data_IF_972703496416
#
_entry.id   IF_972703496416
#
_cell.length_a   1.000
_cell.length_b   1.000
_cell.length_c   1.000
_cell.angle_alpha   90.00
_cell.angle_beta   90.00
_cell.angle_gamma   90.00
#
_symmetry.space_group_name_H-M   'P 1'
#
loop_
_entity.id
_entity.type
_entity.pdbx_description
1 polymer ?
#
# COMPACT_ATOMS: atom_id res chain seq x y z
N UNK A 1 23.11 11.07 -8.46
CA UNK A 1 23.72 9.71 -7.52
C UNK A 1 23.83 10.11 -6.26
N UNK A 2 24.99 10.91 -6.37
CA UNK A 2 25.58 11.12 -4.66
C UNK A 2 24.27 12.20 -3.64
N UNK A 3 23.21 13.29 -4.49
CA UNK A 3 22.06 13.54 -3.57
C UNK A 3 21.25 12.63 -3.40
N UNK A 4 20.91 11.64 -3.93
CA UNK A 4 19.86 10.58 -3.89
C UNK A 4 20.35 9.68 -2.79
N UNK A 5 21.54 9.47 -2.58
CA UNK A 5 21.79 8.68 -1.59
C UNK A 5 22.11 9.42 0.13
N UNK A 6 22.70 10.62 -0.25
CA UNK A 6 22.55 11.26 1.07
C UNK A 6 21.41 11.94 1.51
N UNK A 7 20.14 11.76 1.11
CA UNK A 7 18.80 11.78 1.13
C UNK A 7 18.29 10.47 1.83
N UNK A 8 18.19 9.75 0.76
CA UNK A 8 18.27 8.33 1.19
C UNK A 8 18.67 8.32 2.86
N UNK A 9 19.98 8.50 3.01
CA UNK A 9 20.64 8.71 3.94
C UNK A 9 19.96 8.50 5.24
N UNK A 10 20.10 10.05 4.98
CA UNK A 10 19.11 10.88 6.03
C UNK A 10 18.11 10.84 6.63
N UNK A 11 16.99 10.19 5.16
CA UNK A 11 15.67 9.14 5.73
C UNK A 11 16.23 8.20 6.50
N UNK A 12 16.94 6.93 6.36
CA UNK A 12 17.30 5.89 6.87
C UNK A 12 17.50 6.50 8.37
N UNK A 13 18.23 7.40 8.72
CA UNK A 13 18.61 7.88 10.16
C UNK A 13 17.18 8.03 10.49
N UNK A 14 16.29 8.67 10.12
CA UNK A 14 14.90 9.60 10.84
C UNK A 14 14.14 8.02 10.56
N UNK A 15 14.48 6.92 10.86
CA UNK A 15 13.51 5.67 11.21
C UNK A 15 13.29 5.45 12.45
N UNK A 16 12.54 5.78 13.18
CA UNK A 16 12.04 5.34 14.98
C UNK A 16 12.43 4.33 15.15
N UNK A 17 12.55 4.09 16.75
CA UNK A 17 12.59 2.66 17.31
C UNK A 17 11.56 1.61 16.96
N UNK A 18 10.30 1.78 16.37
CA UNK A 18 9.76 1.04 15.81
C UNK A 18 9.86 0.33 14.30
N UNK A 19 10.33 1.00 13.49
CA UNK A 19 10.65 0.67 12.11
C UNK A 19 10.81 1.51 11.25
N UNK A 20 9.36 2.02 11.37
CA UNK A 20 8.92 3.17 10.26
C UNK A 20 9.41 4.84 10.59
N UNK A 21 8.62 5.68 9.31
CA UNK A 21 9.14 6.70 9.19
C UNK A 21 7.83 7.51 9.58
N UNK A 22 7.98 8.18 10.91
CA UNK A 22 7.11 9.02 11.27
C UNK A 22 6.38 10.41 10.56
N UNK A 23 4.98 10.18 10.34
CA UNK A 23 4.24 11.40 9.83
C UNK A 23 4.22 12.18 10.89
N UNK A 24 5.19 13.86 10.64
CA UNK A 24 4.71 14.80 11.00
C UNK A 24 4.21 15.95 9.86
N UNK A 25 3.50 17.02 10.62
CA UNK A 25 2.49 17.23 12.07
C UNK A 25 1.52 16.51 12.07
N UNK A 26 0.68 16.16 13.16
CA UNK A 26 -0.41 15.92 12.88
C UNK A 26 -1.96 16.02 12.28
N UNK A 27 -2.46 14.54 12.04
CA UNK A 27 -3.61 15.38 11.18
C UNK A 27 -4.92 15.81 12.09
N UNK A 28 -5.64 16.59 11.91
CA UNK A 28 -6.68 17.10 12.49
C UNK A 28 -7.91 16.12 12.24
N UNK A 29 -8.09 15.71 11.10
CA UNK A 29 -8.97 14.52 11.05
C UNK A 29 -8.87 12.72 11.83
N UNK A 30 -7.63 12.29 11.57
CA UNK A 30 -7.12 11.61 12.08
C UNK A 30 -7.41 11.35 13.49
N UNK A 31 -7.04 12.79 14.28
CA UNK A 31 -7.07 13.01 15.83
C UNK A 31 -8.68 12.46 16.17
N UNK A 32 -9.04 13.00 15.04
CA UNK A 32 -10.54 13.34 15.55
C UNK A 32 -11.40 12.12 15.09
N UNK A 33 -10.97 11.16 13.95
CA UNK A 33 -12.24 10.51 13.45
C UNK A 33 -11.31 8.90 14.27
N UNK A 34 -10.06 9.13 14.85
CA UNK A 34 -9.54 7.50 15.27
C UNK A 34 -8.49 8.03 16.57
N UNK A 35 -8.65 8.96 16.87
CA UNK A 35 -7.22 9.49 18.43
C UNK A 35 -6.33 9.28 17.62
N UNK A 36 -5.58 9.22 16.64
CA UNK A 36 -4.52 8.69 16.05
C UNK A 36 -3.71 10.60 16.22
N UNK A 37 -2.57 10.61 16.51
CA UNK A 37 -1.71 12.14 17.07
C UNK A 37 -0.62 11.88 16.36
N UNK A 38 0.14 13.38 16.18
CA UNK A 38 1.30 12.94 15.23
C UNK A 38 2.32 12.53 15.70
N UNK A 39 3.22 12.24 15.05
CA UNK A 39 4.37 10.72 14.61
C UNK A 39 3.38 9.35 14.26
N UNK A 40 2.60 9.29 14.01
CA UNK A 40 1.96 8.34 13.42
C UNK A 40 2.45 7.50 12.02
N UNK A 41 1.83 6.34 11.34
CA UNK A 41 2.50 5.60 10.81
C UNK A 41 1.73 5.47 9.85
N UNK A 42 2.08 6.05 8.50
CA UNK A 42 0.94 6.13 7.17
C UNK A 42 1.63 4.69 6.15
N UNK A 43 0.63 4.16 5.93
CA UNK A 43 1.04 2.63 5.09
C UNK A 43 1.79 3.35 3.96
N UNK A 44 0.96 4.27 3.08
CA UNK A 44 1.28 4.60 1.96
C UNK A 44 2.84 5.21 2.08
N UNK A 45 2.94 6.73 2.70
CA UNK A 45 4.37 6.91 3.06
C UNK A 45 5.19 6.07 3.46
N UNK A 46 5.23 5.32 3.76
CA UNK A 46 6.05 4.57 4.19
C UNK A 46 6.49 3.18 3.12
N UNK A 47 5.77 2.95 2.32
CA UNK A 47 5.69 2.09 1.15
C UNK A 47 6.56 2.68 0.22
N UNK A 48 6.08 3.76 -0.08
CA UNK A 48 6.63 5.05 -1.26
C UNK A 48 7.71 4.79 -0.77
N UNK A 49 8.68 5.02 0.63
CA UNK A 49 9.76 5.11 0.76
C UNK A 49 10.46 3.78 0.87
N UNK A 50 9.64 2.41 0.91
CA UNK A 50 10.28 1.32 0.64
C UNK A 50 10.98 0.89 -0.68
N UNK A 51 9.79 1.52 -1.56
CA UNK A 51 10.03 1.14 -2.94
C UNK A 51 11.54 2.03 -3.35
N UNK A 52 11.85 3.46 -2.71
CA UNK A 52 12.60 4.28 -2.95
C UNK A 52 13.73 3.85 -2.72
N UNK A 53 13.73 3.00 -1.75
CA UNK A 53 14.88 2.33 -1.07
C UNK A 53 15.23 0.97 -1.61
N UNK A 54 14.44 0.27 -2.09
CA UNK A 54 14.25 -0.86 -3.43
C UNK A 54 15.40 -0.67 -4.27
N UNK A 55 14.74 0.32 -5.16
CA UNK A 55 15.29 0.75 -6.47
C UNK A 55 16.65 1.53 -6.78
N UNK A 56 16.72 1.94 -5.29
CA UNK A 56 18.14 2.43 -5.08
C UNK A 56 19.18 1.02 -4.36
N UNK A 57 19.03 0.07 -4.27
CA UNK A 57 19.75 -1.50 -4.10
C UNK A 57 20.01 -1.77 -5.14
N UNK A 58 18.71 -1.88 -5.91
CA UNK A 58 19.22 -2.28 -7.71
C UNK A 58 19.74 -1.67 -8.09
N UNK A 59 19.93 -0.08 -8.12
CA UNK A 59 20.76 0.79 -8.90
C UNK A 59 22.06 0.93 -8.64
N UNK A 60 22.39 1.17 -7.36
CA UNK A 60 23.61 1.48 -6.76
C UNK A 60 24.43 0.17 -6.46
N UNK A 61 24.05 -0.99 -6.12
CA UNK A 61 24.14 -2.36 -5.77
C UNK A 61 24.14 -2.02 -4.28
N UNK A 62 24.42 -3.12 -3.82
CA UNK A 62 24.66 -3.67 -2.15
C UNK A 62 23.89 -3.32 -0.61
N UNK A 63 24.60 -3.40 0.24
CA UNK A 63 23.70 -3.49 1.29
C UNK A 63 23.37 -2.01 1.60
N UNK A 64 23.44 -1.11 0.86
CA UNK A 64 23.63 0.22 1.60
C UNK A 64 22.28 0.49 1.93
N UNK A 65 21.19 -0.04 1.68
CA UNK A 65 20.09 0.83 2.60
C UNK A 65 19.19 -0.74 3.32
N UNK A 66 20.27 -1.87 3.18
CA UNK A 66 19.71 -3.16 3.71
C UNK A 66 18.89 -3.04 5.32
N UNK A 67 19.82 -2.59 5.86
CA UNK A 67 19.35 -2.17 7.54
C UNK A 67 17.90 -1.44 8.07
N UNK A 68 17.28 -0.38 7.00
CA UNK A 68 16.65 0.14 6.70
C UNK A 68 15.26 -0.49 6.41
N UNK A 69 15.71 -1.19 5.12
CA UNK A 69 14.93 -1.89 4.74
C UNK A 69 13.93 -2.87 5.25
N UNK A 70 15.25 -3.62 6.17
CA UNK A 70 14.91 -4.67 7.15
C UNK A 70 14.25 -4.28 8.43
N UNK A 71 14.65 -3.27 9.02
CA UNK A 71 14.10 -2.51 9.68
C UNK A 71 12.36 -2.47 9.62
N UNK A 72 12.01 -1.46 8.39
CA UNK A 72 10.84 -1.24 8.30
C UNK A 72 9.62 -2.51 8.20
N UNK A 73 10.54 -3.81 7.38
CA UNK A 73 10.01 -4.94 7.08
C UNK A 73 9.54 -6.23 8.45
N UNK A 74 10.39 -5.19 9.14
CA UNK A 74 10.18 -6.40 10.74
C UNK A 74 8.97 -5.83 11.04
N UNK A 75 9.10 -4.62 11.30
CA UNK A 75 7.74 -3.44 11.92
C UNK A 75 6.19 -3.93 11.18
N UNK A 76 6.38 -3.91 9.56
CA UNK A 76 5.24 -4.19 8.61
C UNK A 76 4.76 -5.68 9.03
N UNK A 77 5.37 -6.62 9.04
CA UNK A 77 5.22 -7.36 9.00
C UNK A 77 4.75 -8.16 10.33
N UNK A 78 4.99 -7.48 11.25
CA UNK A 78 4.35 -7.79 12.69
C UNK A 78 3.17 -6.67 12.76
N UNK A 79 2.79 -5.35 12.29
CA UNK A 79 2.14 -4.81 12.00
C UNK A 79 0.44 -5.69 11.30
N UNK A 80 1.26 -5.72 10.42
CA UNK A 80 0.18 -6.80 9.24
C UNK A 80 -0.56 -7.83 10.31
N UNK A 81 0.75 -8.53 10.59
CA UNK A 81 -0.15 -10.20 11.28
C UNK A 81 -1.42 -9.83 12.25
N UNK A 82 -0.43 -8.44 13.43
CA UNK A 82 -1.63 -7.93 14.54
C UNK A 82 -2.54 -7.49 14.04
N UNK A 83 -2.55 -6.61 13.09
CA UNK A 83 -3.98 -5.40 12.70
C UNK A 83 -5.03 -5.57 11.55
N UNK A 84 -4.23 -6.78 10.75
CA UNK A 84 -5.20 -7.01 9.77
C UNK A 84 -6.42 -7.07 9.68
N UNK A 85 -7.50 -7.01 8.94
CA UNK A 85 -8.51 -7.40 8.73
C UNK A 85 -8.85 -8.49 7.94
N UNK A 86 -9.63 -9.70 8.76
CA UNK A 86 -9.48 -11.33 7.88
C UNK A 86 -10.19 -10.58 6.91
N UNK A 87 -10.44 -11.41 5.50
CA UNK A 87 -11.80 -11.35 4.62
C UNK A 87 -11.99 -13.06 4.43
N UNK A 88 -13.26 -13.51 3.54
CA UNK A 88 -13.80 -14.75 3.92
C UNK A 88 -12.87 -15.83 3.38
N UNK A 89 -12.15 -15.47 2.68
CA UNK A 89 -11.26 -16.89 2.39
C UNK A 89 -9.52 -16.43 2.73
N UNK A 90 -9.43 -15.55 4.11
CA UNK A 90 -8.61 -15.62 4.96
C UNK A 90 -7.37 -14.64 4.22
N UNK A 91 -7.96 -13.54 3.17
CA UNK A 91 -7.07 -12.30 2.79
C UNK A 91 -7.35 -11.52 3.88
N UNK A 92 -6.03 -10.50 3.66
CA UNK A 92 -5.94 -9.58 4.71
C UNK A 92 -6.13 -8.43 4.20
N UNK A 93 -7.00 -7.02 4.73
CA UNK A 93 -6.74 -6.01 4.85
C UNK A 93 -6.08 -5.16 5.89
N UNK A 94 -5.27 -4.56 5.19
CA UNK A 94 -4.17 -3.69 6.08
C UNK A 94 -4.93 -2.20 6.53
N UNK A 95 -5.33 -1.89 7.60
CA UNK A 95 -5.53 -0.83 8.08
C UNK A 95 -4.16 0.40 7.48
N UNK A 96 -4.59 1.49 7.15
CA UNK A 96 -3.87 2.66 6.56
C UNK A 96 -2.79 3.42 7.32
N UNK A 97 -3.62 3.63 8.71
CA UNK A 97 -2.60 4.26 9.94
C UNK A 97 -2.40 3.73 10.86
N UNK A 98 -1.78 4.11 11.72
CA UNK A 98 -0.98 3.22 13.28
C UNK A 98 -0.65 4.20 13.88
N UNK A 99 -0.70 3.81 15.84
CA UNK A 99 -0.04 5.12 16.44
C UNK A 99 -0.03 4.09 17.81
N UNK A 100 1.09 3.97 18.07
CA UNK A 100 1.61 3.54 19.46
C UNK A 100 0.35 3.63 20.82
N UNK A 101 0.38 4.79 20.38
CA UNK A 101 -0.95 4.88 22.01
C UNK A 101 -2.27 4.53 21.53
N UNK A 102 -3.08 4.19 21.75
CA UNK A 102 -4.59 3.76 22.08
C UNK A 102 -5.25 4.23 20.89
N UNK A 103 -5.82 4.11 19.75
CA UNK A 103 -6.88 4.22 19.25
C UNK A 103 -7.46 3.53 18.22
N UNK A 104 -8.62 3.77 17.77
CA UNK A 104 -9.29 3.60 16.70
C UNK A 104 -8.79 2.12 15.58
N UNK A 105 -9.58 1.26 15.11
CA UNK A 105 -9.09 0.81 14.04
C UNK A 105 -9.66 1.71 12.75
N UNK A 106 -8.00 2.13 12.09
CA UNK A 106 -8.71 2.90 10.84
C UNK A 106 -9.20 2.22 9.82
N UNK A 107 -9.62 3.14 8.55
CA UNK A 107 -10.09 2.26 7.23
C UNK A 107 -8.91 1.81 6.57
N UNK A 108 -9.32 1.26 5.95
CA UNK A 108 -8.48 0.58 4.27
C UNK A 108 -8.54 1.32 3.44
N UNK A 109 -7.93 1.99 2.36
CA UNK A 109 -8.25 2.39 1.17
C UNK A 109 -7.60 1.67 0.49
N UNK A 110 -8.29 0.77 -0.86
CA UNK A 110 -7.53 0.51 -1.57
C UNK A 110 -6.33 0.78 -2.59
N UNK A 111 -6.11 2.03 -2.49
CA UNK A 111 -5.00 2.50 -3.33
C UNK A 111 -3.42 2.08 -2.15
N UNK A 112 -3.48 2.12 -0.85
CA UNK A 112 -2.78 2.01 0.02
C UNK A 112 -2.49 0.38 -0.10
N UNK A 113 -3.64 -0.64 -0.23
CA UNK A 113 -3.86 -1.84 -0.07
C UNK A 113 -2.95 -2.59 -1.58
N UNK A 114 -3.04 -2.16 -2.82
CA UNK A 114 -2.48 -2.16 -3.61
C UNK A 114 -1.24 -1.70 -3.76
N UNK A 115 -1.01 -0.64 -3.62
CA UNK A 115 0.81 -0.51 -3.72
C UNK A 115 1.76 -0.77 -2.50
N UNK A 116 1.18 -1.25 -1.14
CA UNK A 116 1.55 -2.14 -0.57
C UNK A 116 2.27 -3.57 -0.74
N UNK A 117 0.72 -4.36 -1.12
CA UNK A 117 1.12 -5.42 -2.04
C UNK A 117 2.36 -5.46 -2.86
N UNK A 118 2.00 -4.70 -4.02
CA UNK A 118 3.47 -4.36 -4.91
C UNK A 118 4.83 -4.54 -3.70
N UNK A 119 4.98 -3.80 -3.23
CA UNK A 119 6.31 -2.90 -2.70
C UNK A 119 6.56 -4.43 -1.92
N UNK A 120 5.70 -5.03 -1.75
CA UNK A 120 5.86 -6.35 -0.49
C UNK A 120 6.52 -7.35 -1.81
N UNK A 121 5.97 -7.44 -2.83
CA UNK A 121 6.29 -8.46 -3.89
C UNK A 121 8.10 -7.90 -4.78
N UNK A 122 7.89 -6.81 -4.38
CA UNK A 122 9.46 -6.39 -4.90
C UNK A 122 10.31 -6.33 -4.03
N UNK A 123 10.31 -5.81 -2.85
CA UNK A 123 11.12 -6.26 -1.34
C UNK A 123 11.44 -8.07 -1.14
N UNK A 124 10.43 -8.55 -1.66
CA UNK A 124 10.21 -10.34 -1.62
C UNK A 124 11.67 -10.32 -2.51
N UNK A 125 11.13 -10.25 -3.71
CA UNK A 125 12.36 -10.35 -4.65
C UNK A 125 13.77 -9.77 -4.63
N UNK A 126 13.94 -8.34 -4.23
CA UNK A 126 15.64 -8.09 -3.96
C UNK A 126 16.02 -8.92 -2.97
N UNK A 127 15.60 -9.31 -2.17
CA UNK A 127 15.84 -9.91 -0.59
C UNK A 127 15.72 -11.07 -0.46
N UNK A 128 15.03 -11.76 -2.08
CA UNK A 128 14.78 -13.73 -1.66
C UNK A 128 13.70 -13.95 -0.60
N UNK A 129 12.96 -13.29 0.13
CA UNK A 129 12.49 -13.89 1.17
C UNK A 129 10.93 -14.12 0.56
N UNK A 130 10.60 -15.09 0.53
CA UNK A 130 9.68 -16.13 0.71
C UNK A 130 8.31 -15.84 1.52
N UNK A 131 8.75 -15.26 2.71
CA UNK A 131 7.26 -14.93 3.56
C UNK A 131 7.07 -13.54 3.22
N UNK A 132 7.75 -12.74 1.97
CA UNK A 132 7.20 -11.35 2.05
C UNK A 132 5.91 -12.02 1.21
N UNK A 133 6.30 -12.76 0.08
CA UNK A 133 5.56 -13.18 -0.70
C UNK A 133 3.91 -13.55 -0.63
N UNK A 134 4.46 -14.24 0.78
CA UNK A 134 2.98 -15.39 1.05
C UNK A 134 2.39 -14.05 2.06
N UNK A 135 2.54 -13.11 2.19
CA UNK A 135 2.30 -11.76 3.05
C UNK A 135 1.84 -10.64 1.59
N UNK A 136 2.69 -10.47 0.44
CA UNK A 136 1.83 -9.71 -0.60
C UNK A 136 0.94 -10.68 -1.22
N UNK A 137 0.44 -12.36 -0.67
CA UNK A 137 -0.39 -12.65 -1.45
C UNK A 137 -1.00 -13.01 -1.22
N UNK A 138 -1.40 -13.13 0.63
CA UNK A 138 -2.97 -13.03 1.63
C UNK A 138 -3.47 -11.34 1.13
N UNK A 139 -2.76 -9.85 1.11
CA UNK A 139 -2.96 -8.80 0.79
C UNK A 139 -3.64 -8.86 -0.94
N UNK A 140 -3.13 -9.56 -1.57
CA UNK A 140 -4.25 -9.82 -2.79
C UNK A 140 -5.09 -9.98 -2.65
N UNK A 141 -5.10 -11.68 -2.50
CA UNK A 141 -6.18 -12.43 -1.44
C UNK A 141 -7.25 -11.45 -1.12
N UNK A 142 -7.47 -10.73 -0.56
CA UNK A 142 -8.34 -9.64 0.18
C UNK A 142 -8.97 -8.78 -0.91
N UNK A 143 -7.88 -8.29 -1.73
CA UNK A 143 -8.62 -7.52 -3.31
C UNK A 143 -9.52 -8.54 -3.91
N UNK A 144 -9.20 -9.82 -4.27
CA UNK A 144 -9.70 -10.75 -5.11
C UNK A 144 -11.10 -11.05 -4.17
N UNK A 145 -10.69 -11.27 -3.20
CA UNK A 145 -12.37 -11.58 -1.73
C UNK A 145 -13.15 -10.19 -2.04
N UNK A 146 -12.95 -9.35 -1.86
CA UNK A 146 -13.68 -7.36 -1.51
C UNK A 146 -14.36 -7.30 -3.25
N UNK A 147 -13.19 -7.62 -4.54
CA UNK A 147 -13.60 -7.55 -5.83
C UNK A 147 -14.56 -6.61 -6.15
N UNK A 148 -16.00 -6.72 -6.52
CA UNK A 148 -16.82 -6.13 -7.02
C UNK A 148 -17.77 -5.08 -6.28
N UNK A 149 -16.69 -5.18 -4.46
CA UNK A 149 -17.49 -4.63 -3.83
C UNK A 149 -16.81 -3.79 -4.02
N UNK A 150 -15.64 -2.89 -4.44
CA UNK A 150 -15.12 -1.41 -4.36
C UNK A 150 -15.90 -1.13 -5.68
N UNK A 151 -16.69 -1.31 -6.57
CA UNK A 151 -17.66 -0.54 -7.73
C UNK A 151 -18.63 -0.01 -7.21
N UNK A 152 -18.77 1.20 -7.48
CA UNK A 152 -19.65 2.25 -7.32
C UNK A 152 -20.76 2.27 -8.33
N UNK A 153 -21.93 2.73 -8.68
CA UNK A 153 -22.96 2.59 -9.45
C UNK A 153 -22.68 3.72 -10.66
N UNK A 154 -21.44 4.45 -10.58
CA UNK A 154 -21.10 5.32 -11.37
C UNK A 154 -20.11 4.77 -12.50
N UNK A 155 -19.61 3.29 -12.17
CA UNK A 155 -18.28 2.89 -12.29
C UNK A 155 -16.67 3.02 -11.94
N UNK A 156 -17.29 4.76 -10.59
CA UNK A 156 -15.72 4.74 -9.89
C UNK A 156 -15.60 3.57 -8.96
N UNK A 157 -14.93 3.97 -7.97
CA UNK A 157 -14.12 3.20 -7.38
C UNK A 157 -14.72 3.82 -5.78
N UNK A 158 -15.22 3.17 -4.68
CA UNK A 158 -14.86 3.58 -3.34
C UNK A 158 -13.17 3.44 -3.09
N UNK A 159 -13.27 5.16 -1.86
CA UNK A 159 -11.60 5.37 -1.29
C UNK A 159 -10.93 4.15 -0.38
N UNK A 160 -12.52 3.66 0.12
CA UNK A 160 -12.21 3.15 1.53
C UNK A 160 -12.88 1.91 1.97
N UNK A 161 -12.72 0.44 2.38
CA UNK A 161 -13.88 -0.01 3.53
C UNK A 161 -13.40 0.79 5.31
N UNK A 162 -14.02 0.62 5.87
CA UNK A 162 -14.46 0.62 7.28
C UNK A 162 -14.23 -0.99 8.00
N UNK A 163 -13.62 -0.94 8.93
CA UNK A 163 -13.42 -1.76 9.99
C UNK A 163 -14.65 -2.97 9.65
N UNK A 164 -16.12 -2.34 9.92
CA UNK A 164 -17.09 -2.58 10.02
C UNK A 164 -17.90 -3.30 8.51
N UNK A 165 -17.50 -3.52 7.68
CA UNK A 165 -17.25 -3.75 6.06
C UNK A 165 -18.12 -2.28 5.40
N UNK A 166 -18.49 -1.03 5.55
CA UNK A 166 -19.04 -0.03 5.22
C UNK A 166 -18.10 0.26 4.02
N UNK A 167 -18.30 0.76 2.73
CA UNK A 167 -17.70 1.49 1.94
C UNK A 167 -17.86 2.94 1.80
N UNK A 168 -16.54 3.70 1.48
CA UNK A 168 -16.78 4.79 1.61
C UNK A 168 -16.01 5.68 0.34
N UNK A 169 -17.08 6.56 -0.27
CA UNK A 169 -16.74 7.42 -1.31
C UNK A 169 -15.53 8.14 -1.41
N UNK A 170 -14.99 8.73 -2.11
CA UNK A 170 -13.94 9.78 -2.77
C UNK A 170 -12.48 9.50 -3.28
N UNK A 171 -12.89 8.40 -4.16
CA UNK A 171 -11.42 7.87 -4.47
C UNK A 171 -10.53 9.03 -5.28
N UNK A 172 -9.50 8.86 -5.55
CA UNK A 172 -8.80 9.71 -6.36
C UNK A 172 -9.28 9.58 -7.94
N UNK A 173 -9.10 10.58 -8.76
CA UNK A 173 -9.07 10.61 -10.21
C UNK A 173 -8.48 9.35 -10.74
N UNK A 174 -7.22 9.28 -10.66
CA UNK A 174 -6.56 8.32 -11.22
C UNK A 174 -5.50 7.34 -10.85
N UNK A 175 -5.52 8.27 -9.18
CA UNK A 175 -4.42 7.21 -8.90
C UNK A 175 -4.44 5.58 -8.18
N UNK A 176 -6.07 5.42 -7.98
CA UNK A 176 -5.72 3.54 -7.55
C UNK A 176 -5.88 2.92 -8.96
N UNK A 177 -6.43 3.79 -10.33
CA UNK A 177 -6.08 3.30 -11.50
C UNK A 177 -4.74 2.90 -11.79
N UNK A 178 -4.09 3.40 -11.31
CA UNK A 178 -2.43 3.62 -11.86
C UNK A 178 -1.88 2.32 -10.76
N UNK A 179 -2.31 2.29 -9.48
CA UNK A 179 -1.60 1.95 -8.84
C UNK A 179 -1.98 0.14 -9.26
N UNK A 180 -3.82 0.02 -9.21
CA UNK A 180 -4.09 -1.46 -9.76
C UNK A 180 -3.08 -2.02 -10.96
N UNK A 181 -2.75 -0.93 -12.23
CA UNK A 181 -2.10 -1.31 -13.36
C UNK A 181 -0.80 -1.66 -12.98
N UNK A 182 0.26 -0.86 -12.35
CA UNK A 182 1.58 -1.29 -11.53
C UNK A 182 1.35 -2.79 -10.89
N UNK A 183 0.63 -3.52 -9.73
CA UNK A 183 0.51 -4.29 -9.48
C UNK A 183 0.21 -5.60 -10.67
N UNK A 184 -1.00 -5.35 -11.66
CA UNK A 184 -1.08 -6.29 -12.13
C UNK A 184 -0.04 -6.65 -13.32
N UNK A 185 0.31 -5.43 -13.81
CA UNK A 185 1.71 -5.56 -14.86
C UNK A 185 2.96 -6.29 -14.37
N UNK A 186 3.00 -6.51 -13.13
CA UNK A 186 4.24 -6.97 -12.69
C UNK A 186 3.36 -8.71 -12.45
N UNK A 187 2.17 -8.67 -11.63
CA UNK A 187 2.24 -9.77 -11.27
C UNK A 187 2.28 -10.53 -12.61
N UNK A 188 1.67 -10.21 -14.38
CA UNK A 188 1.83 -10.50 -15.45
C UNK A 188 3.19 -10.79 -15.72
N UNK A 189 4.25 -9.82 -15.53
CA UNK A 189 5.51 -10.49 -15.71
C UNK A 189 6.21 -11.17 -15.19
N UNK A 190 5.63 -11.30 -14.02
CA UNK A 190 6.30 -12.47 -13.27
C UNK A 190 5.29 -14.09 -13.35
N UNK A 191 4.66 -14.15 -14.40
CA UNK A 191 3.67 -14.93 -14.45
C UNK A 191 2.08 -15.62 -14.14
N UNK A 192 1.93 -14.50 -12.80
CA UNK A 192 0.77 -14.91 -12.55
C UNK A 192 -0.43 -14.85 -13.37
N UNK A 193 -1.69 -15.92 -13.09
CA UNK A 193 -3.21 -15.62 -14.17
C UNK A 193 -4.06 -15.42 -13.01
N UNK A 194 -4.06 -14.83 -12.28
CA UNK A 194 -4.96 -14.50 -10.79
C UNK A 194 -5.02 -13.26 -11.06
N UNK A 195 -4.97 -12.47 -11.85
CA UNK A 195 -5.22 -10.90 -11.86
C UNK A 195 -6.59 -10.32 -13.03
N UNK A 196 -7.74 -11.59 -12.63
CA UNK A 196 -8.78 -10.71 -13.56
C UNK A 196 -9.19 -10.06 -12.44
N UNK A 197 -9.28 -10.32 -11.11
CA UNK A 197 -9.97 -8.55 -10.38
C UNK A 197 -8.99 -7.55 -10.61
N UNK A 198 -8.25 -7.41 -10.84
CA UNK A 198 -7.45 -6.17 -11.21
C UNK A 198 -7.89 -5.59 -12.49
N UNK A 199 -8.16 -6.16 -13.18
CA UNK A 199 -8.54 -6.12 -14.62
C UNK A 199 -9.62 -5.52 -14.14
N UNK A 200 -10.82 -6.31 -13.90
CA UNK A 200 -12.04 -5.61 -13.78
C UNK A 200 -12.03 -4.33 -13.07
N UNK A 201 -11.53 -3.87 -12.26
CA UNK A 201 -11.50 -2.60 -11.26
C UNK A 201 -11.20 -1.64 -12.16
N UNK A 202 -10.21 -1.82 -12.54
CA UNK A 202 -9.31 -1.27 -13.82
C UNK A 202 -10.49 -0.98 -14.66
N UNK A 203 -11.33 -1.95 -15.21
CA UNK A 203 -11.82 -1.33 -16.08
C UNK A 203 -13.10 -0.57 -15.82
N UNK A 204 -13.39 -0.85 -14.96
CA UNK A 204 -14.57 0.22 -14.04
C UNK A 204 -14.21 1.50 -14.05
N UNK A 205 -12.83 1.76 -13.21
CA UNK A 205 -12.12 3.07 -13.11
C UNK A 205 -12.21 3.49 -14.22
N UNK A 206 -11.38 3.19 -15.43
CA UNK A 206 -11.28 3.65 -16.74
C UNK A 206 -12.40 4.24 -17.71
N UNK A 207 -13.90 3.83 -17.17
CA UNK A 207 -15.13 3.48 -18.01
C UNK A 207 -15.45 5.45 -16.92
N UNK A 208 -15.30 5.00 -15.85
CA UNK A 208 -15.25 6.59 -15.18
C UNK A 208 -14.83 7.51 -15.34
N UNK A 209 -13.48 7.14 -15.34
CA UNK A 209 -12.36 8.45 -16.00
C UNK A 209 -12.40 9.24 -17.45
N UNK A 210 -13.15 7.96 -18.15
CA UNK A 210 -13.56 8.42 -19.56
C UNK A 210 -14.79 9.50 -19.45
N UNK A 211 -15.67 9.15 -18.90
CA UNK A 211 -17.07 9.38 -18.61
C UNK A 211 -16.83 11.03 -17.64
N UNK A 212 -16.23 11.33 -17.23
CA UNK A 212 -15.82 12.43 -16.11
C UNK A 212 -14.56 13.38 -17.11
N UNK A 213 -13.51 12.87 -17.85
CA UNK A 213 -12.80 13.54 -18.77
C UNK A 213 -11.40 13.47 -17.68
N UNK A 214 -10.98 12.11 -17.27
CA UNK A 214 -10.26 12.45 -16.37
C UNK A 214 -8.77 12.35 -17.21
N UNK A 215 -7.49 13.20 -16.75
CA UNK A 215 -6.37 12.93 -17.66
C UNK A 215 -5.63 12.71 -16.86
N UNK A 216 -4.33 12.09 -17.43
CA UNK A 216 -2.96 12.26 -16.65
C UNK A 216 -2.44 10.84 -15.66
N UNK A 217 -3.60 9.73 -16.00
CA UNK A 217 -3.87 8.09 -15.62
C UNK A 217 -2.25 7.36 -16.89
N UNK A 218 -1.75 6.39 -16.46
CA UNK A 218 -0.86 5.56 -16.85
C UNK A 218 -1.62 4.87 -18.03
N UNK A 219 -1.34 4.28 -19.28
CA UNK A 219 -2.02 3.88 -20.16
C UNK A 219 -1.10 2.50 -20.52
N UNK A 220 -2.45 1.22 -19.96
CA UNK A 220 -1.84 -0.33 -20.17
C UNK A 220 -1.22 -0.46 -21.29
#
# INVERSE_FOLDING_TARGET
PALTILMLDTMAQRQNSYGYWATEPGSGWLQGDYGIGAGFYDTRFNTELLELYIRAAQKFGGNMFEDAIDHYLAFYTQYADTNHIATENGGWLIPDYWHPDEHTTPHISLNHQVSECLALYHAAELLDREALFALADRMLLAIEDTGSGWVMPDHNLYYSIQPDGTYVEGDYPYLTYNDLLHLRDYLDGIGRTDTQTLTDLMGEKLQWMTNNGVTGYEKS
#
